data_IF_071698770484
#
_entry.id   IF_071698770484
#
_cell.length_a   1.000
_cell.length_b   1.000
_cell.length_c   1.000
_cell.angle_alpha   90.00
_cell.angle_beta   90.00
_cell.angle_gamma   90.00
#
_symmetry.space_group_name_H-M   'P 1'
#
loop_
_entity.id
_entity.type
_entity.pdbx_description
1 polymer ?
#
# COMPACT_ATOMS: atom_id res chain seq x y z
N UNK A 1 -8.77 -13.07 -9.83
CA UNK A 1 -8.64 -14.92 -9.93
C UNK A 1 -10.18 -15.48 -10.30
N UNK A 2 -10.21 -15.87 -10.69
CA UNK A 2 -12.02 -16.91 -11.14
C UNK A 2 -12.21 -17.52 -9.84
N UNK A 3 -13.09 -17.52 -9.37
CA UNK A 3 -13.77 -18.25 -8.19
C UNK A 3 -14.88 -19.20 -8.29
N UNK A 4 -15.09 -20.60 -8.03
CA UNK A 4 -16.39 -20.85 -7.73
C UNK A 4 -16.61 -20.85 -6.33
N UNK A 5 -18.22 -20.63 -6.50
CA UNK A 5 -18.72 -20.19 -4.71
C UNK A 5 -19.55 -21.54 -4.75
N UNK A 6 -19.35 -22.20 -3.86
CA UNK A 6 -20.42 -23.03 -2.93
C UNK A 6 -21.39 -22.17 -1.95
N UNK A 7 -21.83 -22.96 -1.72
CA UNK A 7 -23.16 -22.67 -0.29
C UNK A 7 -22.79 -24.75 0.41
N UNK A 8 -22.56 -24.79 1.35
CA UNK A 8 -21.47 -26.09 1.90
C UNK A 8 -22.90 -26.47 2.43
N UNK A 9 -22.97 -27.57 2.36
CA UNK A 9 -24.15 -28.48 2.91
C UNK A 9 -23.49 -30.07 3.36
N UNK A 10 -24.20 -30.72 4.35
CA UNK A 10 -23.56 -32.28 4.35
C UNK A 10 -22.54 -32.32 5.49
N UNK A 11 -21.82 -33.11 5.07
CA UNK A 11 -20.20 -33.34 5.44
C UNK A 11 -19.33 -32.18 5.56
N UNK A 12 -19.58 -31.27 4.56
CA UNK A 12 -18.40 -29.72 4.31
C UNK A 12 -18.84 -28.88 4.99
N UNK A 13 -20.07 -29.07 5.48
CA UNK A 13 -20.97 -27.65 6.59
C UNK A 13 -20.44 -28.45 7.92
N UNK A 14 -20.46 -29.56 8.44
CA UNK A 14 -20.36 -30.16 9.33
C UNK A 14 -18.77 -29.66 9.71
N UNK A 15 -17.48 -29.70 9.02
CA UNK A 15 -16.44 -29.71 9.02
C UNK A 15 -15.95 -28.27 9.23
N UNK A 16 -16.92 -27.12 8.10
CA UNK A 16 -16.58 -25.63 8.85
C UNK A 16 -17.06 -25.39 9.84
N UNK A 17 -18.33 -26.18 10.60
CA UNK A 17 -18.57 -25.84 11.86
C UNK A 17 -17.38 -26.00 12.83
N UNK A 18 -17.06 -27.25 12.60
CA UNK A 18 -15.98 -28.00 13.72
C UNK A 18 -14.71 -26.79 13.46
N UNK A 19 -14.32 -26.60 12.15
CA UNK A 19 -13.02 -25.87 12.19
C UNK A 19 -13.45 -24.29 12.50
N UNK A 20 -14.40 -23.80 12.67
CA UNK A 20 -14.92 -22.09 13.24
C UNK A 20 -15.02 -22.92 14.97
N UNK A 21 -15.26 -23.95 15.69
CA UNK A 21 -15.04 -23.87 16.75
C UNK A 21 -13.70 -23.96 17.39
N UNK A 22 -12.98 -25.17 16.51
CA UNK A 22 -11.32 -24.80 17.12
C UNK A 22 -10.55 -23.35 16.34
N UNK A 23 -11.49 -22.90 15.60
CA UNK A 23 -10.65 -21.10 15.25
C UNK A 23 -10.90 -20.17 16.50
N UNK A 24 -12.06 -20.38 16.56
CA UNK A 24 -12.85 -19.52 17.97
C UNK A 24 -11.78 -19.64 19.32
N UNK A 25 -12.03 -21.14 19.69
CA UNK A 25 -11.18 -21.65 21.02
C UNK A 25 -9.07 -21.38 21.00
N UNK A 26 -9.03 -21.08 19.43
CA UNK A 26 -7.47 -20.83 19.22
C UNK A 26 -6.99 -19.43 19.47
N UNK A 27 -8.25 -18.84 19.00
CA UNK A 27 -8.58 -17.24 19.22
C UNK A 27 -8.71 -16.73 20.57
N UNK A 28 -9.56 -17.61 21.21
CA UNK A 28 -9.43 -16.97 22.39
C UNK A 28 -8.55 -17.32 23.59
N UNK A 29 -7.59 -18.18 22.92
CA UNK A 29 -6.25 -18.88 24.10
C UNK A 29 -5.47 -17.60 23.44
N UNK A 30 -4.94 -17.62 22.37
CA UNK A 30 -3.65 -17.01 21.81
C UNK A 30 -3.83 -16.15 20.42
N UNK A 31 -4.90 -14.89 20.65
CA UNK A 31 -5.12 -14.15 19.45
C UNK A 31 -3.95 -13.07 19.11
N UNK A 32 -4.37 -13.41 17.51
CA UNK A 32 -3.34 -12.41 16.99
C UNK A 32 -3.48 -10.88 17.50
N UNK A 33 -2.39 -10.41 16.99
CA UNK A 33 -2.06 -8.57 16.79
C UNK A 33 -3.63 -8.31 16.32
N UNK A 34 -4.33 -7.53 16.77
CA UNK A 34 -5.26 -6.71 17.03
C UNK A 34 -5.18 -4.97 15.79
N UNK A 35 -3.76 -4.21 16.62
CA UNK A 35 -3.68 -3.07 16.72
C UNK A 35 -1.82 -3.15 16.74
N UNK A 36 -1.17 -1.96 15.82
CA UNK A 36 0.10 -1.86 15.24
C UNK A 36 0.24 -2.03 13.61
N UNK A 37 1.22 -1.75 13.26
CA UNK A 37 1.72 -1.88 11.93
C UNK A 37 0.86 -2.93 11.26
N UNK A 38 0.50 -2.31 10.19
CA UNK A 38 -0.45 -3.47 9.08
C UNK A 38 0.51 -4.76 8.63
N UNK A 39 1.54 -4.45 8.80
CA UNK A 39 2.92 -6.01 8.67
C UNK A 39 2.82 -6.99 9.65
N UNK A 40 2.81 -6.15 10.84
CA UNK A 40 2.87 -6.81 12.11
C UNK A 40 1.38 -7.80 12.85
N UNK A 41 0.25 -7.23 12.46
CA UNK A 41 -0.80 -7.45 12.34
C UNK A 41 -0.99 -8.45 11.43
N UNK A 42 -0.33 -8.39 10.15
CA UNK A 42 -0.60 -9.36 8.91
C UNK A 42 0.55 -10.29 9.33
N UNK A 43 1.25 -10.27 9.60
CA UNK A 43 2.36 -11.68 9.99
C UNK A 43 1.76 -12.30 11.09
N UNK A 44 1.30 -11.74 12.54
CA UNK A 44 0.62 -12.61 13.64
C UNK A 44 -0.36 -13.34 13.28
N UNK A 45 -1.82 -12.91 12.05
CA UNK A 45 -2.65 -13.72 11.46
C UNK A 45 -2.10 -15.19 10.99
N UNK A 46 -0.90 -14.86 9.90
CA UNK A 46 -0.39 -15.86 9.53
C UNK A 46 0.74 -16.86 9.71
N UNK A 47 0.91 -16.20 10.85
CA UNK A 47 1.43 -16.98 12.06
C UNK A 47 0.37 -17.93 12.85
N UNK A 48 -0.21 -17.67 13.43
CA UNK A 48 -1.95 -17.74 14.09
C UNK A 48 -2.56 -19.20 12.42
N UNK A 49 -2.73 -18.92 11.61
CA UNK A 49 -3.23 -19.36 10.64
C UNK A 49 -2.56 -20.99 10.37
N UNK A 50 -1.17 -20.59 10.18
CA UNK A 50 -0.19 -21.51 9.59
C UNK A 50 -0.47 -22.51 11.01
N UNK A 51 0.39 -22.32 12.50
CA UNK A 51 0.07 -23.21 13.38
C UNK A 51 -1.06 -24.16 13.48
N UNK A 52 -2.34 -23.14 13.44
CA UNK A 52 -4.03 -23.60 13.85
C UNK A 52 -3.94 -24.22 12.31
N UNK A 53 -3.24 -24.54 11.21
CA UNK A 53 -3.66 -25.48 10.16
C UNK A 53 -2.09 -26.81 10.64
N UNK A 54 -1.58 -26.50 11.08
CA UNK A 54 -0.70 -27.75 11.59
C UNK A 54 -1.44 -28.56 12.70
N UNK A 55 -1.73 -27.93 13.51
CA UNK A 55 -2.25 -28.47 14.60
C UNK A 55 -3.67 -29.31 14.07
N UNK A 56 -4.31 -28.98 13.62
CA UNK A 56 -5.77 -29.20 13.06
C UNK A 56 -5.12 -30.76 11.83
N UNK A 57 -4.24 -30.54 11.31
CA UNK A 57 -3.62 -31.31 10.20
C UNK A 57 -3.35 -33.00 11.14
N UNK A 58 -3.03 -32.69 12.02
CA UNK A 58 -1.89 -33.13 13.16
C UNK A 58 -3.59 -34.13 13.68
N UNK A 59 -4.98 -33.29 14.39
CA UNK A 59 -5.60 -34.19 15.24
C UNK A 59 -6.87 -34.77 14.24
N UNK A 60 -7.11 -34.02 13.45
CA UNK A 60 -8.56 -33.87 12.53
C UNK A 60 -8.20 -33.75 11.37
N UNK A 61 -7.12 -34.68 10.60
CA UNK A 61 -6.55 -34.41 8.98
C UNK A 61 -7.73 -33.98 8.20
N UNK A 62 -9.09 -34.75 8.47
CA UNK A 62 -9.93 -34.96 7.16
C UNK A 62 -10.84 -33.58 7.28
N UNK A 63 -10.97 -32.73 8.41
CA UNK A 63 -11.39 -31.07 8.56
C UNK A 63 -11.24 -30.43 7.48
N UNK A 64 -9.80 -30.77 6.90
CA UNK A 64 -8.48 -29.71 5.85
C UNK A 64 -8.97 -30.71 4.38
N UNK A 65 -9.43 -31.88 4.73
CA UNK A 65 -9.93 -32.50 3.00
C UNK A 65 -11.18 -31.61 2.84
N UNK A 66 -12.39 -31.94 4.38
CA UNK A 66 -13.53 -31.49 3.54
C UNK A 66 -14.24 -30.37 3.68
N UNK A 67 -12.69 -29.33 3.83
CA UNK A 67 -12.97 -27.74 3.57
C UNK A 67 -12.00 -27.95 2.47
N UNK A 68 -11.22 -28.60 2.01
CA UNK A 68 -10.37 -28.26 0.46
C UNK A 68 -9.27 -27.43 1.00
N UNK A 69 -9.08 -27.10 2.34
CA UNK A 69 -7.62 -26.42 3.01
C UNK A 69 -6.48 -26.90 2.43
N UNK A 70 -6.51 -28.61 2.22
CA UNK A 70 -5.65 -29.58 1.83
C UNK A 70 -5.58 -29.78 0.15
N UNK A 71 -6.41 -28.80 -0.59
CA UNK A 71 -6.49 -29.09 -1.93
C UNK A 71 -5.83 -27.71 -2.69
N UNK A 72 -5.03 -27.83 -2.99
CA UNK A 72 -4.33 -26.60 -3.27
C UNK A 72 -4.69 -26.33 -4.88
N UNK A 73 -4.85 -25.31 -5.54
CA UNK A 73 -4.76 -25.16 -6.84
C UNK A 73 -3.84 -23.85 -7.05
N UNK A 74 -3.23 -23.91 -8.41
CA UNK A 74 -2.34 -22.93 -9.12
C UNK A 74 -3.23 -21.69 -10.06
N UNK A 75 -3.29 -20.72 -9.23
CA UNK A 75 -3.02 -19.41 -9.62
C UNK A 75 -2.40 -18.63 -10.68
N UNK A 76 -2.21 -18.71 -12.27
CA UNK A 76 -1.80 -18.10 -12.27
C UNK A 76 -1.89 -16.37 -12.73
N UNK A 77 -1.33 -15.91 -12.15
CA UNK A 77 -1.71 -14.45 -12.43
C UNK A 77 -1.31 -13.27 -13.45
N UNK A 78 -2.10 -12.50 -14.15
CA UNK A 78 -1.86 -11.81 -15.42
C UNK A 78 -1.77 -10.52 -14.89
N UNK A 79 -0.61 -9.65 -15.44
CA UNK A 79 -0.74 -7.88 -15.50
C UNK A 79 -0.64 -7.59 -16.67
N UNK A 80 -0.70 -6.55 -17.15
CA UNK A 80 -0.25 -5.75 -18.24
C UNK A 80 1.09 -5.50 -18.14
N UNK A 81 1.79 -5.05 -18.66
CA UNK A 81 3.13 -5.12 -19.32
C UNK A 81 4.41 -5.82 -17.93
N UNK A 82 3.67 -7.25 -17.53
CA UNK A 82 4.07 -8.02 -16.61
C UNK A 82 4.99 -9.59 -16.84
N UNK A 83 5.25 -10.21 -16.57
CA UNK A 83 5.18 -11.39 -16.35
C UNK A 83 4.27 -12.13 -15.55
N UNK A 84 3.54 -13.46 -16.04
CA UNK A 84 2.82 -13.93 -15.22
C UNK A 84 3.35 -14.72 -14.27
N UNK A 85 2.64 -14.46 -12.66
CA UNK A 85 2.87 -14.76 -11.73
C UNK A 85 2.13 -16.02 -11.25
N UNK A 86 2.74 -16.77 -10.84
CA UNK A 86 2.15 -18.31 -10.01
C UNK A 86 2.10 -18.34 -8.84
N UNK A 87 0.23 -18.42 -8.31
CA UNK A 87 0.46 -18.55 -6.65
C UNK A 87 -0.11 -19.88 -6.30
N UNK A 88 -0.21 -20.68 -5.18
CA UNK A 88 -0.35 -21.78 -4.90
C UNK A 88 -1.45 -21.08 -4.00
N UNK A 89 -2.80 -21.59 -4.17
CA UNK A 89 -3.87 -20.62 -3.23
C UNK A 89 -4.82 -22.03 -2.94
N UNK A 90 -5.86 -21.58 -2.03
CA UNK A 90 -6.69 -22.41 -1.46
C UNK A 90 -7.67 -22.00 -1.42
N UNK A 91 -8.87 -22.83 -0.91
CA UNK A 91 -10.56 -22.88 -0.91
C UNK A 91 -10.26 -21.91 0.38
N UNK A 92 -11.25 -20.56 0.39
CA UNK A 92 -11.41 -19.94 1.39
C UNK A 92 -13.29 -20.03 1.92
N UNK A 93 -13.54 -20.30 3.07
CA UNK A 93 -14.66 -20.69 3.88
C UNK A 93 -15.08 -19.51 4.99
N UNK A 94 -16.49 -19.09 4.20
CA UNK A 94 -16.76 -17.33 4.74
C UNK A 94 -18.06 -17.74 5.66
N UNK A 95 -18.70 -17.32 6.61
CA UNK A 95 -19.49 -17.04 6.98
C UNK A 95 -20.64 -15.91 7.27
N UNK A 96 -22.06 -16.14 7.03
CA UNK A 96 -23.41 -15.36 7.24
C UNK A 96 -23.07 -14.74 8.12
N UNK A 97 -23.21 -13.45 8.11
CA UNK A 97 -23.80 -12.83 9.25
C UNK A 97 -25.71 -12.67 9.89
N UNK A 98 -26.20 -13.81 9.00
CA UNK A 98 -27.49 -14.27 9.03
C UNK A 98 -28.15 -15.14 9.99
N UNK A 99 -28.96 -14.33 10.59
CA UNK A 99 -29.77 -15.40 11.90
C UNK A 99 -29.60 -16.49 12.12
N UNK A 100 -29.79 -17.22 10.71
CA UNK A 100 -29.33 -18.66 10.29
C UNK A 100 -28.15 -18.45 9.64
N UNK A 101 -27.15 -18.95 10.21
CA UNK A 101 -25.80 -18.92 9.71
C UNK A 101 -25.30 -20.19 8.61
N UNK A 102 -25.25 -19.36 7.45
CA UNK A 102 -25.03 -19.97 6.26
C UNK A 102 -23.26 -20.31 5.96
N UNK A 103 -22.81 -21.25 5.19
CA UNK A 103 -21.32 -20.77 5.12
C UNK A 103 -20.86 -21.09 3.47
N UNK A 104 -19.94 -20.41 2.98
CA UNK A 104 -19.94 -20.18 1.71
C UNK A 104 -18.61 -20.56 1.59
N UNK A 105 -18.47 -21.58 0.09
CA UNK A 105 -16.91 -21.86 0.13
C UNK A 105 -16.58 -21.31 -1.25
N UNK A 106 -15.84 -20.00 -1.31
CA UNK A 106 -15.29 -19.76 -2.59
C UNK A 106 -13.67 -20.53 -2.89
N UNK A 107 -13.89 -21.74 -3.69
CA UNK A 107 -12.74 -22.35 -4.83
C UNK A 107 -12.06 -22.01 -5.71
N UNK A 108 -10.61 -21.54 -5.16
CA UNK A 108 -10.11 -20.72 -6.65
C UNK A 108 -9.93 -21.97 -7.62
N UNK A 109 -10.24 -21.14 -8.96
CA UNK A 109 -10.37 -22.24 -10.62
C UNK A 109 -8.56 -21.65 -10.40
N UNK A 110 -7.79 -22.90 -11.20
CA UNK A 110 -6.53 -23.07 -11.69
C UNK A 110 -6.62 -22.58 -13.06
N UNK A 111 -5.49 -22.32 -13.33
CA UNK A 111 -4.89 -21.82 -14.87
C UNK A 111 -5.45 -23.18 -16.15
N UNK A 112 -5.75 -23.97 -15.41
CA UNK A 112 -6.72 -25.06 -16.62
C UNK A 112 -8.07 -25.28 -16.53
N UNK A 113 -8.43 -24.68 -15.29
CA UNK A 113 -10.43 -24.56 -15.05
C UNK A 113 -10.74 -25.62 -14.25
N UNK A 114 -9.71 -26.17 -13.25
CA UNK A 114 -10.14 -27.17 -12.28
C UNK A 114 -10.09 -26.52 -10.64
N UNK A 115 -11.33 -27.15 -10.09
CA UNK A 115 -10.89 -26.56 -8.87
C UNK A 115 -11.67 -27.37 -7.89
N UNK A 116 -11.29 -27.48 -6.61
CA UNK A 116 -12.04 -28.15 -5.34
C UNK A 116 -13.26 -28.12 -5.45
N UNK A 117 -14.12 -29.22 -5.17
CA UNK A 117 -15.64 -29.34 -5.38
C UNK A 117 -16.04 -30.02 -3.96
N UNK A 118 -16.54 -29.37 -3.03
CA UNK A 118 -17.34 -29.93 -2.17
C UNK A 118 -18.69 -31.11 -2.07
N UNK A 119 -18.73 -32.19 -1.71
CA UNK A 119 -19.35 -33.35 -2.17
C UNK A 119 -20.80 -32.63 -1.77
N UNK A 120 -21.20 -32.26 -0.72
CA UNK A 120 -22.12 -32.15 -0.65
C UNK A 120 -23.23 -30.60 -0.51
N UNK A 121 -22.10 -30.27 -1.98
CA UNK A 121 -22.21 -28.32 -1.35
C UNK A 121 -23.43 -28.04 -2.80
N UNK A 122 -23.90 -27.08 -2.60
CA UNK A 122 -24.85 -26.15 -3.92
C UNK A 122 -23.75 -25.29 -4.14
N UNK A 123 -23.68 -25.53 -5.90
CA UNK A 123 -22.83 -24.57 -6.29
C UNK A 123 -24.14 -23.33 -6.74
N UNK A 124 -23.58 -21.99 -6.28
CA UNK A 124 -23.79 -20.71 -6.43
C UNK A 124 -23.70 -20.16 -7.99
N UNK A 125 -24.35 -19.69 -8.32
CA UNK A 125 -24.05 -18.87 -10.01
C UNK A 125 -25.09 -17.61 -10.20
N UNK A 126 -24.71 -16.88 -11.02
CA UNK A 126 -25.73 -15.69 -11.70
C UNK A 126 -25.71 -14.64 -10.33
N UNK A 127 -27.32 -14.21 -10.47
CA UNK A 127 -27.54 -13.55 -9.81
C UNK A 127 -27.00 -13.61 -7.99
N UNK A 128 -27.63 -14.80 -7.70
CA UNK A 128 -27.60 -15.09 -6.31
C UNK A 128 -26.18 -15.06 -5.82
N UNK A 129 -24.66 -15.45 -6.50
CA UNK A 129 -23.56 -15.56 -6.64
C UNK A 129 -23.06 -13.73 -6.13
N UNK A 130 -23.56 -13.02 -7.06
CA UNK A 130 -23.69 -11.51 -6.59
C UNK A 130 -24.28 -10.91 -5.54
N UNK A 131 -25.15 -11.67 -4.95
CA UNK A 131 -25.86 -11.05 -3.81
C UNK A 131 -25.42 -11.37 -2.84
N UNK A 132 -24.52 -12.76 -2.78
CA UNK A 132 -24.04 -13.47 -1.61
C UNK A 132 -22.94 -12.67 -1.44
N UNK A 133 -21.98 -11.98 -2.60
CA UNK A 133 -20.49 -11.33 -2.72
C UNK A 133 -21.27 -9.90 -2.26
N UNK A 134 -22.02 -9.81 -2.84
CA UNK A 134 -22.90 -8.08 -1.59
C UNK A 134 -22.77 -8.33 -0.42
N UNK A 135 -23.14 -9.09 0.30
CA UNK A 135 -23.65 -9.88 1.36
C UNK A 135 -22.17 -9.78 2.58
N UNK A 136 -21.33 -10.57 1.67
CA UNK A 136 -20.10 -10.40 2.43
C UNK A 136 -18.99 -9.40 2.38
N UNK A 137 -19.15 -8.44 1.18
CA UNK A 137 -18.08 -8.04 1.00
C UNK A 137 -18.31 -6.38 0.53
N UNK A 138 -19.97 -5.95 0.43
CA UNK A 138 -20.23 -4.44 0.06
C UNK A 138 -20.45 -3.58 1.39
N UNK A 139 -20.02 -3.53 2.81
CA UNK A 139 -19.53 -2.46 3.13
C UNK A 139 -20.33 -2.61 4.82
N UNK A 140 -19.93 -3.62 5.78
CA UNK A 140 -20.66 -3.06 6.71
C UNK A 140 -20.78 -4.79 8.01
N UNK A 141 -20.64 -6.25 7.62
CA UNK A 141 -20.65 -6.59 8.37
C UNK A 141 -19.49 -7.93 8.17
N UNK A 142 -19.17 -8.15 9.85
CA UNK A 142 -17.73 -8.87 10.36
C UNK A 142 -16.50 -8.29 9.25
N UNK A 143 -15.36 -8.50 9.40
CA UNK A 143 -14.09 -7.62 8.77
C UNK A 143 -13.76 -8.41 7.27
N UNK A 144 -14.51 -9.29 6.53
CA UNK A 144 -14.77 -9.98 5.51
C UNK A 144 -13.65 -11.03 5.46
N UNK A 145 -13.16 -11.80 6.96
CA UNK A 145 -12.04 -12.88 6.73
C UNK A 145 -12.80 -13.91 6.83
N UNK A 146 -12.27 -15.17 6.01
CA UNK A 146 -12.54 -16.06 5.83
C UNK A 146 -12.63 -17.03 7.45
N UNK A 147 -12.74 -18.24 7.76
CA UNK A 147 -12.73 -18.83 9.14
C UNK A 147 -11.75 -18.67 9.42
N UNK A 148 -10.57 -20.06 8.49
CA UNK A 148 -9.38 -19.38 8.31
C UNK A 148 -8.48 -19.07 6.69
N UNK A 149 -7.84 -18.95 6.73
CA UNK A 149 -6.80 -18.20 5.52
C UNK A 149 -5.74 -18.93 5.46
N UNK A 150 -5.63 -20.08 4.69
CA UNK A 150 -3.98 -20.38 4.45
C UNK A 150 -3.15 -19.34 3.41
N UNK A 151 -1.67 -19.30 3.78
CA UNK A 151 -1.54 -18.17 3.17
C UNK A 151 -1.09 -19.18 2.26
N UNK A 152 -1.15 -17.75 1.13
CA UNK A 152 -0.67 -18.05 -0.37
C UNK A 152 0.81 -18.03 -0.77
N UNK A 153 1.42 -18.58 -1.43
CA UNK A 153 2.74 -18.74 -1.82
C UNK A 153 2.95 -18.41 -3.00
N UNK A 154 4.52 -18.11 -3.53
CA UNK A 154 4.35 -17.76 -4.81
C UNK A 154 5.19 -19.47 -5.61
N UNK A 155 4.90 -20.03 -6.47
CA UNK A 155 5.46 -21.16 -7.04
C UNK A 155 6.60 -20.66 -8.47
N UNK A 156 6.82 -22.42 -8.99
CA UNK A 156 7.21 -21.98 -10.28
C UNK A 156 6.17 -22.06 -11.41
N UNK A 157 6.36 -21.00 -12.46
CA UNK A 157 5.80 -21.24 -13.99
C UNK A 157 5.27 -22.34 -14.11
N UNK A 158 3.95 -22.97 -14.43
CA UNK A 158 3.57 -24.15 -15.23
C UNK A 158 4.60 -24.14 -16.13
N UNK A 159 5.25 -25.58 -16.37
CA UNK A 159 5.96 -25.68 -17.98
C UNK A 159 4.82 -25.36 -19.09
N UNK A 160 3.93 -25.47 -18.99
CA UNK A 160 3.21 -25.45 -19.98
C UNK A 160 2.28 -23.94 -20.70
N UNK A 161 3.04 -22.92 -19.66
CA UNK A 161 2.70 -21.63 -19.79
C UNK A 161 3.66 -21.17 -20.25
N UNK A 162 3.90 -20.94 -21.21
CA UNK A 162 4.94 -19.73 -22.33
C UNK A 162 4.29 -17.98 -21.82
N UNK A 163 5.33 -17.17 -21.65
CA UNK A 163 5.38 -15.83 -22.04
C UNK A 163 5.36 -15.37 -23.36
N UNK A 164 5.68 -16.16 -24.55
CA UNK A 164 5.50 -15.85 -25.66
C UNK A 164 3.99 -16.03 -26.51
N UNK A 165 3.50 -14.80 -26.57
CA UNK A 165 3.01 -14.07 -27.24
C UNK A 165 1.40 -14.07 -27.57
N UNK A 166 0.83 -15.92 -27.20
CA UNK A 166 -0.36 -16.02 -26.88
C UNK A 166 -1.32 -15.15 -25.34
N UNK A 167 -0.45 -15.12 -24.49
CA UNK A 167 -1.08 -14.53 -23.49
C UNK A 167 -0.67 -12.81 -23.14
N UNK A 168 0.24 -12.40 -23.48
CA UNK A 168 0.42 -11.27 -23.53
C UNK A 168 -1.34 -10.23 -24.83
N UNK A 169 -0.87 -11.22 -25.21
CA UNK A 169 -2.40 -10.99 -26.87
C UNK A 169 -3.49 -10.96 -26.00
N UNK A 170 -3.79 -11.81 -25.03
CA UNK A 170 -4.99 -12.44 -24.71
C UNK A 170 -5.29 -11.22 -23.29
N UNK A 171 -4.52 -10.64 -22.88
CA UNK A 171 -4.88 -9.80 -21.14
C UNK A 171 -4.98 -8.15 -22.40
N UNK A 172 -3.74 -8.07 -23.26
CA UNK A 172 -4.56 -6.93 -24.36
C UNK A 172 -5.84 -7.14 -24.74
N UNK A 173 -6.06 -8.13 -25.17
CA UNK A 173 -7.88 -7.99 -26.05
C UNK A 173 -8.93 -8.06 -24.91
N UNK A 174 -8.25 -8.23 -23.31
CA UNK A 174 -9.46 -7.83 -22.50
C UNK A 174 -9.54 -6.57 -22.04
N UNK A 175 -8.72 -5.58 -22.62
CA UNK A 175 -8.75 -4.24 -21.78
C UNK A 175 -9.35 -3.52 -22.76
N UNK A 176 -10.47 -3.50 -23.42
CA UNK A 176 -10.83 -2.83 -24.42
C UNK A 176 -11.41 -1.07 -23.98
N UNK A 177 -10.66 -0.29 -24.39
CA UNK A 177 -10.94 1.08 -24.27
C UNK A 177 -10.64 2.05 -23.42
N UNK A 178 -9.30 1.87 -22.74
CA UNK A 178 -8.78 2.77 -22.27
C UNK A 178 -7.04 2.73 -22.30
N UNK A 179 -6.74 4.41 -22.35
CA UNK A 179 -5.36 3.79 -22.47
C UNK A 179 -4.52 3.71 -21.11
N UNK A 180 -4.34 2.63 -21.64
CA UNK A 180 -3.27 1.96 -20.01
C UNK A 180 -2.19 2.93 -19.91
N UNK A 181 -2.03 3.38 -18.75
CA UNK A 181 -0.72 4.39 -18.45
C UNK A 181 0.13 3.21 -18.39
N UNK A 182 1.87 3.59 -19.29
CA UNK A 182 2.48 2.78 -19.03
C UNK A 182 3.52 4.09 -18.15
N UNK A 183 4.40 2.97 -17.39
CA UNK A 183 5.15 3.50 -16.59
C UNK A 183 7.14 3.31 -17.80
N UNK A 184 7.53 4.35 -17.84
CA UNK A 184 9.12 3.99 -18.48
C UNK A 184 10.06 4.37 -17.37
N UNK A 185 10.63 3.23 -17.08
CA UNK A 185 11.34 3.39 -15.93
C UNK A 185 13.15 3.62 -15.88
N UNK A 186 13.96 3.88 -15.89
CA UNK A 186 15.32 3.92 -15.28
C UNK A 186 16.04 4.00 -14.36
N UNK A 187 16.77 3.21 -13.95
CA UNK A 187 17.88 3.09 -12.95
C UNK A 187 18.55 4.78 -12.82
N UNK A 188 19.06 5.66 -12.00
CA UNK A 188 19.60 6.86 -12.03
C UNK A 188 21.32 6.40 -12.10
N UNK A 189 22.20 7.01 -12.76
CA UNK A 189 23.42 6.89 -13.09
C UNK A 189 23.94 7.83 -13.69
N UNK A 190 25.35 8.40 -13.02
CA UNK A 190 25.96 9.07 -13.34
C UNK A 190 25.35 10.60 -13.11
N UNK A 191 25.05 11.62 -13.85
CA UNK A 191 24.67 13.03 -13.50
C UNK A 191 22.95 12.67 -12.91
N UNK A 192 22.26 11.70 -13.49
CA UNK A 192 21.13 11.67 -13.08
C UNK A 192 21.16 11.16 -11.92
N UNK A 193 22.03 10.43 -11.46
CA UNK A 193 22.35 10.37 -9.96
C UNK A 193 23.05 10.93 -9.38
N UNK A 194 23.45 12.11 -9.59
CA UNK A 194 23.66 13.57 -9.18
C UNK A 194 22.36 14.51 -8.55
N UNK A 195 21.88 14.59 -9.81
CA UNK A 195 20.51 15.55 -9.25
C UNK A 195 19.26 14.23 -8.27
N UNK A 196 19.00 13.31 -8.06
CA UNK A 196 18.78 12.79 -7.80
C UNK A 196 18.78 12.69 -5.76
N UNK A 197 20.41 12.62 -5.99
CA UNK A 197 20.93 12.68 -4.36
C UNK A 197 20.68 14.22 -4.02
N UNK A 198 20.83 14.73 -5.16
CA UNK A 198 20.76 16.57 -4.56
C UNK A 198 19.24 16.48 -3.63
N UNK A 199 18.13 16.56 -5.00
CA UNK A 199 16.94 16.20 -4.57
C UNK A 199 16.70 15.89 -3.24
N UNK A 200 16.98 14.29 -2.76
CA UNK A 200 16.36 13.77 -1.59
C UNK A 200 17.49 14.23 -0.80
N UNK A 201 18.52 14.88 -0.61
CA UNK A 201 19.64 15.74 -0.07
C UNK A 201 18.34 17.03 1.04
N UNK A 202 17.88 18.18 -0.50
CA UNK A 202 17.44 18.99 0.03
C UNK A 202 15.55 18.61 0.43
N UNK A 203 15.30 17.81 0.51
CA UNK A 203 14.17 16.88 0.87
C UNK A 203 14.08 16.55 2.15
N UNK A 204 15.36 15.66 2.20
CA UNK A 204 15.47 15.82 3.77
C UNK A 204 16.27 16.96 5.00
N UNK A 205 16.67 17.67 4.42
CA UNK A 205 16.64 19.14 5.07
C UNK A 205 15.64 20.07 5.34
N UNK A 206 14.98 19.68 4.29
CA UNK A 206 13.10 20.16 4.49
C UNK A 206 12.33 19.57 5.24
N UNK A 207 12.34 17.80 5.69
CA UNK A 207 11.45 16.80 6.01
C UNK A 207 12.10 17.35 7.55
N UNK A 208 13.66 17.38 7.67
CA UNK A 208 14.07 17.72 9.30
C UNK A 208 13.70 18.78 10.01
N UNK A 209 13.85 20.45 9.17
CA UNK A 209 13.31 21.23 9.62
C UNK A 209 11.50 21.69 9.73
N UNK A 210 11.13 21.03 8.57
CA UNK A 210 9.79 20.59 9.44
C UNK A 210 9.37 19.97 10.50
N UNK A 211 10.20 18.93 10.94
CA UNK A 211 9.91 17.94 11.88
C UNK A 211 9.76 19.03 13.15
N UNK A 212 11.17 19.57 13.14
CA UNK A 212 11.85 20.52 14.60
C UNK A 212 10.62 21.48 14.62
N UNK A 213 10.16 22.30 13.79
CA UNK A 213 9.20 23.17 14.17
C UNK A 213 8.16 22.70 14.56
N UNK A 214 7.64 21.39 13.68
CA UNK A 214 6.41 20.45 14.32
C UNK A 214 6.67 20.15 15.79
N UNK A 215 7.82 19.86 16.03
CA UNK A 215 7.97 19.37 17.31
C UNK A 215 7.92 20.28 18.71
N UNK A 216 8.64 21.66 17.68
CA UNK A 216 8.47 23.18 18.96
C UNK A 216 6.60 23.61 19.02
N UNK A 217 5.95 23.06 17.87
CA UNK A 217 4.77 23.49 17.95
C UNK A 217 4.01 22.82 19.39
N UNK A 218 4.10 21.15 19.14
CA UNK A 218 3.96 19.94 20.04
C UNK A 218 4.05 20.83 21.60
N UNK A 219 5.65 20.88 21.66
CA UNK A 219 6.30 21.43 22.98
C UNK A 219 5.38 22.73 23.37
N UNK A 220 5.03 23.56 22.72
CA UNK A 220 3.98 24.97 22.89
C UNK A 220 2.38 25.02 22.92
N UNK A 221 2.04 23.90 22.23
CA UNK A 221 0.63 23.52 22.69
C UNK A 221 0.53 22.62 23.98
N UNK A 222 1.36 21.54 24.37
CA UNK A 222 0.97 21.46 25.22
C UNK A 222 1.51 22.24 26.48
N UNK A 223 2.04 23.34 26.76
CA UNK A 223 2.14 24.00 27.49
C UNK A 223 0.68 24.87 27.64
N UNK A 224 -0.13 25.25 26.37
CA UNK A 224 -1.32 26.27 26.32
C UNK A 224 -2.24 25.24 26.77
N UNK A 225 -1.98 23.74 26.90
CA UNK A 225 -2.67 22.58 27.54
C UNK A 225 -3.09 22.45 28.91
N UNK A 226 -1.98 23.06 29.31
CA UNK A 226 -2.28 22.93 30.61
C UNK A 226 -2.74 24.45 31.10
N UNK A 227 -2.50 25.54 30.56
CA UNK A 227 -2.55 27.05 31.05
C UNK A 227 -4.76 26.70 30.80
N UNK A 228 -4.85 26.16 29.86
CA UNK A 228 -6.72 26.28 29.67
C UNK A 228 -7.34 25.88 31.04
N UNK A 229 -7.92 26.95 31.44
CA UNK A 229 -8.77 26.66 32.54
C UNK A 229 -10.59 27.14 31.63
N UNK A 230 -10.86 25.91 31.98
CA UNK A 230 -12.43 25.29 31.64
C UNK A 230 -12.88 23.94 32.10
N UNK A 231 -14.00 23.83 32.45
CA UNK A 231 -14.64 22.58 32.56
C UNK A 231 -14.28 21.34 31.44
N UNK A 232 -13.50 20.72 31.09
CA UNK A 232 -13.17 19.87 30.01
C UNK A 232 -12.78 18.72 30.65
N UNK A 233 -13.56 18.39 30.19
CA UNK A 233 -13.42 16.44 29.98
C UNK A 233 -13.23 16.72 28.27
N UNK A 234 -11.74 16.13 27.97
CA UNK A 234 -11.11 15.90 26.84
C UNK A 234 -11.32 17.33 25.79
N UNK A 235 -10.12 17.75 25.46
CA UNK A 235 -9.34 18.39 23.88
C UNK A 235 -9.32 17.51 23.41
N UNK A 236 -9.14 17.49 21.92
CA UNK A 236 -8.83 16.57 21.16
C UNK A 236 -8.52 17.72 20.18
N UNK A 237 -7.09 17.81 20.26
CA UNK A 237 -5.65 18.68 19.45
C UNK A 237 -5.48 17.84 18.15
N UNK A 238 -5.87 18.22 17.04
CA UNK A 238 -5.13 17.87 15.85
C UNK A 238 -4.68 19.15 15.22
N UNK A 239 -3.31 18.89 15.10
CA UNK A 239 -2.26 20.00 14.75
C UNK A 239 -2.29 19.77 12.97
N UNK A 240 -2.85 19.96 11.48
CA UNK A 240 -2.93 20.42 10.13
C UNK A 240 -1.87 21.41 10.48
N UNK A 241 -0.56 20.87 9.37
CA UNK A 241 0.32 22.13 9.12
C UNK A 241 0.15 22.00 7.25
N UNK A 242 -0.35 23.26 6.60
CA UNK A 242 -0.62 23.09 4.83
C UNK A 242 0.68 23.97 4.34
N UNK A 243 1.74 23.75 3.58
CA UNK A 243 2.79 24.35 2.96
C UNK A 243 2.23 24.92 2.17
N UNK A 244 2.23 26.60 1.93
CA UNK A 244 1.78 27.15 0.24
C UNK A 244 3.41 27.80 -0.09
N UNK A 245 4.46 27.57 -0.97
CA UNK A 245 5.27 27.93 -1.63
C UNK A 245 5.21 28.38 -2.55
N UNK A 246 4.92 30.00 -2.77
CA UNK A 246 5.73 30.55 -3.82
C UNK A 246 5.84 32.06 -3.14
N UNK A 247 6.87 32.20 -2.63
CA UNK A 247 7.62 33.65 -2.15
C UNK A 247 6.56 34.32 -0.87
N UNK A 248 6.43 33.61 0.04
CA UNK A 248 6.23 33.61 1.40
C UNK A 248 5.70 32.13 2.72
N UNK A 249 6.21 31.89 3.79
CA UNK A 249 5.99 30.52 4.33
C UNK A 249 4.86 31.15 5.27
N UNK A 250 3.32 31.31 4.75
CA UNK A 250 2.44 30.99 5.85
C UNK A 250 2.01 29.55 5.99
N UNK A 251 2.59 29.19 7.12
CA UNK A 251 2.26 28.04 7.97
C UNK A 251 0.69 28.32 8.66
N UNK A 252 -0.16 27.47 8.08
CA UNK A 252 -1.38 27.74 8.67
C UNK A 252 -1.50 26.21 9.54
N UNK A 253 -1.71 26.56 11.15
CA UNK A 253 -1.76 25.85 12.07
C UNK A 253 -2.96 25.69 12.59
N UNK A 254 -4.09 25.24 12.54
CA UNK A 254 -5.87 24.60 13.00
C UNK A 254 -5.35 23.86 14.20
N UNK A 255 -5.72 24.63 14.93
CA UNK A 255 -6.18 23.50 16.37
C UNK A 255 -8.13 23.86 16.65
N UNK A 256 -8.19 22.30 16.36
CA UNK A 256 -9.43 22.14 16.45
C UNK A 256 -9.73 21.78 18.02
N UNK A 257 -10.51 22.73 18.49
CA UNK A 257 -11.18 22.74 19.98
C UNK A 257 -12.30 22.05 20.06
N UNK A 258 -12.35 20.87 19.97
CA UNK A 258 -13.82 19.93 20.40
C UNK A 258 -14.30 19.97 21.49
N UNK A 259 -15.37 20.99 21.77
CA UNK A 259 -16.17 21.42 23.21
C UNK A 259 -17.02 20.25 22.85
N UNK A 260 -17.86 19.29 23.72
CA UNK A 260 -18.88 18.50 23.90
C UNK A 260 -20.17 19.95 23.91
N UNK A 261 -19.55 20.92 24.00
CA UNK A 261 -21.06 22.00 24.16
C UNK A 261 -20.63 22.97 22.97
N UNK A 262 -21.37 22.54 21.94
CA UNK A 262 -21.77 23.32 20.80
C UNK A 262 -21.87 24.97 21.23
N UNK A 263 -21.44 26.16 20.68
CA UNK A 263 -21.28 27.39 20.65
C UNK A 263 -20.35 28.49 21.70
N UNK A 264 -19.44 27.58 22.70
CA UNK A 264 -18.82 28.26 23.54
C UNK A 264 -17.59 28.38 23.04
N UNK A 265 -17.20 29.92 22.93
CA UNK A 265 -15.68 30.47 22.09
C UNK A 265 -15.40 29.96 23.35
N UNK A 266 -14.02 29.33 22.90
CA UNK A 266 -12.65 29.44 23.24
C UNK A 266 -11.89 30.05 23.52
N UNK A 267 -11.48 30.78 24.80
CA UNK A 267 -10.70 31.97 25.10
C UNK A 267 -9.15 30.97 25.43
N UNK A 268 -8.31 31.15 23.97
CA UNK A 268 -7.10 31.17 23.51
C UNK A 268 -6.53 32.40 24.81
N UNK A 269 -5.65 31.63 25.87
CA UNK A 269 -4.67 32.38 26.77
C UNK A 269 -3.72 33.40 25.58
N UNK A 270 -3.89 34.64 25.98
CA UNK A 270 -2.05 35.18 24.86
C UNK A 270 -1.14 34.70 25.66
N UNK A 271 -0.52 34.14 24.37
CA UNK A 271 1.37 33.11 25.02
C UNK A 271 2.06 33.97 24.44
N UNK A 272 3.50 34.41 24.91
CA UNK A 272 4.50 35.07 24.70
C UNK A 272 5.14 34.46 23.00
N UNK A 273 4.94 33.27 22.54
CA UNK A 273 5.11 32.62 20.59
C UNK A 273 4.36 33.34 19.79
N UNK A 274 2.95 33.15 20.32
CA UNK A 274 2.35 33.35 18.98
C UNK A 274 0.94 34.33 20.03
N UNK A 275 0.39 34.46 18.25
CA UNK A 275 -1.32 34.94 18.61
C UNK A 275 -2.23 34.37 17.46
N UNK A 276 -3.30 33.87 18.08
CA UNK A 276 -3.69 33.29 17.54
C UNK A 276 -5.83 33.91 16.38
N UNK A 277 -5.13 33.90 14.82
CA UNK A 277 -6.21 34.75 14.22
C UNK A 277 -7.09 33.62 13.81
N UNK A 278 -8.50 34.22 13.97
CA UNK A 278 -9.41 33.46 12.75
C UNK A 278 -9.72 33.33 11.70
N UNK A 279 -9.50 32.26 10.73
CA UNK A 279 -9.22 32.18 9.37
C UNK A 279 -10.80 32.12 8.97
N UNK A 280 -10.75 32.35 7.83
CA UNK A 280 -12.23 32.45 6.92
C UNK A 280 -13.26 31.28 7.28
N UNK A 281 -12.86 29.69 7.57
CA UNK A 281 -13.52 28.66 7.35
C UNK A 281 -13.43 28.18 8.69
N UNK A 282 -13.35 29.20 9.82
CA UNK A 282 -14.05 28.35 11.38
C UNK A 282 -12.60 27.90 12.04
N UNK A 283 -11.53 27.75 11.46
CA UNK A 283 -10.30 27.35 12.27
C UNK A 283 -10.03 28.75 12.47
N UNK A 284 -8.48 28.70 13.54
CA UNK A 284 -7.69 29.64 13.88
C UNK A 284 -5.86 29.50 12.98
N UNK A 285 -5.52 30.44 12.94
CA UNK A 285 -3.87 30.88 12.50
C UNK A 285 -3.54 30.78 13.26
N UNK A 286 -2.17 30.38 13.61
CA UNK A 286 -0.77 30.64 14.28
C UNK A 286 -0.18 31.87 13.59
N UNK A 287 -0.01 33.00 14.34
CA UNK A 287 0.67 34.07 14.11
C UNK A 287 1.95 34.07 14.74
N UNK A 288 3.39 33.88 15.22
CA UNK A 288 4.56 34.32 15.07
C UNK A 288 4.61 35.73 16.45
N UNK A 289 4.43 35.82 17.73
CA UNK A 289 4.71 37.48 18.16
C UNK A 289 6.29 37.70 18.02
N UNK A 290 6.80 38.35 16.92
CA UNK A 290 7.60 39.12 16.90
C UNK A 290 7.99 39.86 17.69
N UNK A 291 7.23 40.94 18.57
CA UNK A 291 7.37 41.98 19.82
C UNK A 291 7.66 40.67 20.61
N UNK A 292 8.10 39.59 21.24
CA UNK A 292 8.44 38.76 22.27
C UNK A 292 10.04 38.36 21.77
N UNK A 293 10.91 37.75 22.96
CA UNK A 293 12.04 36.88 22.72
C UNK A 293 11.42 35.52 22.35
N UNK A 294 10.92 35.08 22.86
CA UNK A 294 10.24 33.60 21.95
C UNK A 294 9.51 33.67 20.96
N UNK A 295 8.78 34.51 20.44
CA UNK A 295 8.03 34.69 19.35
C UNK A 295 8.84 35.02 17.71
N UNK A 296 9.89 35.65 18.53
CA UNK A 296 11.33 36.19 17.21
C UNK A 296 11.60 34.50 17.09
N UNK A 297 12.08 33.93 18.30
CA UNK A 297 13.07 32.82 18.11
C UNK A 297 11.87 31.59 17.12
N UNK A 298 11.09 31.76 17.51
CA UNK A 298 9.44 30.68 16.93
C UNK A 298 9.76 31.47 15.48
N UNK A 299 9.50 32.43 14.81
CA UNK A 299 9.60 33.13 13.82
C UNK A 299 10.64 32.48 13.21
N UNK A 300 11.88 32.69 13.81
CA UNK A 300 13.21 32.26 13.06
C UNK A 300 13.19 30.84 12.53
N UNK A 301 12.42 30.21 13.68
CA UNK A 301 11.98 28.70 13.42
C UNK A 301 11.48 28.28 12.29
N UNK A 302 10.42 29.01 12.12
CA UNK A 302 9.94 28.48 10.66
C UNK A 302 10.26 29.54 9.57
N UNK A 303 10.96 30.55 9.66
CA UNK A 303 11.82 30.71 8.37
C UNK A 303 12.72 30.32 8.05
N UNK A 304 13.33 29.44 8.93
CA UNK A 304 14.70 28.49 8.59
C UNK A 304 14.15 27.13 8.00
N UNK A 305 12.67 27.03 7.64
CA UNK A 305 12.54 25.68 6.62
C UNK A 305 12.64 26.02 5.42
N UNK A 306 13.73 25.03 4.54
CA UNK A 306 13.92 25.46 3.29
C UNK A 306 12.75 24.93 2.80
N UNK A 307 12.39 25.81 1.18
CA UNK A 307 11.35 25.31 0.42
C UNK A 307 11.32 24.15 -0.28
N UNK A 308 10.09 23.29 -0.18
CA UNK A 308 10.31 21.92 -0.06
C UNK A 308 10.52 22.08 -1.92
N UNK A 309 11.38 21.00 -2.24
CA UNK A 309 12.01 20.81 -3.47
C UNK A 309 11.32 19.83 -4.57
N UNK A 310 11.35 20.12 -5.85
CA UNK A 310 10.12 19.54 -6.79
C UNK A 310 10.71 19.34 -7.47
N UNK A 311 10.72 17.55 -8.20
CA UNK A 311 11.63 17.06 -9.38
C UNK A 311 11.16 18.09 -10.55
N UNK A 312 10.67 18.78 -10.50
CA UNK A 312 10.50 19.90 -11.54
C UNK A 312 11.34 20.77 -11.94
N UNK A 313 12.12 20.90 -11.02
CA UNK A 313 13.12 21.90 -10.91
C UNK A 313 14.14 21.74 -11.44
N UNK A 314 14.58 20.40 -12.11
CA UNK A 314 15.45 19.45 -12.73
C UNK A 314 15.72 19.06 -14.09
N UNK A 315 15.59 20.20 -15.32
CA UNK A 315 15.39 20.08 -16.46
C UNK A 315 15.21 19.35 -17.18
N UNK A 316 17.12 18.76 -16.69
CA UNK A 316 17.08 17.71 -17.23
C UNK A 316 16.73 16.14 -17.06
N UNK A 317 15.72 15.96 -15.83
CA UNK A 317 14.87 14.75 -15.46
C UNK A 317 13.65 15.26 -15.92
N UNK A 318 13.08 16.31 -16.77
CA UNK A 318 11.91 16.36 -17.60
C UNK A 318 11.71 15.99 -19.09
N UNK A 319 10.90 14.46 -18.47
CA UNK A 319 10.68 13.64 -20.05
C UNK A 319 9.94 14.74 -21.18
N UNK A 320 9.74 14.00 -22.75
CA UNK A 320 9.45 14.56 -23.51
C UNK A 320 8.26 13.64 -24.13
N UNK A 321 7.74 12.19 -22.67
CA UNK A 321 6.85 11.48 -22.64
C UNK A 321 5.54 12.50 -23.17
N UNK A 322 4.49 11.80 -24.11
CA UNK A 322 3.38 12.25 -24.67
C UNK A 322 2.46 11.00 -23.24
N UNK A 323 1.43 11.66 -22.43
CA UNK A 323 1.09 11.35 -21.39
C UNK A 323 -0.41 12.27 -20.97
N UNK A 324 -1.57 11.55 -21.39
CA UNK A 324 -2.74 12.60 -21.36
C UNK A 324 -3.68 11.83 -20.30
N UNK A 325 -3.78 12.75 -18.84
CA UNK A 325 -3.90 11.89 -17.64
C UNK A 325 -5.57 11.74 -17.65
N UNK A 326 -6.13 10.78 -16.75
CA UNK A 326 -7.11 10.75 -16.31
C UNK A 326 -8.00 11.88 -15.93
N UNK A 327 -9.51 11.80 -15.29
CA UNK A 327 -9.98 12.97 -14.72
C UNK A 327 -9.83 13.15 -13.40
N UNK A 328 -9.24 11.95 -12.72
CA UNK A 328 -8.61 11.49 -11.33
C UNK A 328 -7.49 11.97 -11.18
N UNK A 329 -6.38 11.56 -12.59
CA UNK A 329 -5.01 11.83 -12.48
C UNK A 329 -4.69 13.25 -12.59
N UNK A 330 -5.65 14.11 -13.15
CA UNK A 330 -5.82 15.56 -13.63
C UNK A 330 -6.08 16.20 -12.25
N UNK A 331 -6.83 16.00 -11.30
CA UNK A 331 -7.45 15.98 -9.62
C UNK A 331 -6.37 15.96 -8.89
N UNK A 332 -5.67 15.36 -8.97
CA UNK A 332 -4.28 14.48 -8.03
C UNK A 332 -3.37 15.77 -8.80
N UNK A 333 -3.02 15.95 -9.68
CA UNK A 333 -1.93 16.69 -10.16
C UNK A 333 -0.65 15.73 -10.88
N UNK A 334 -1.41 14.25 -11.69
CA UNK A 334 -0.10 14.22 -12.44
C UNK A 334 0.37 14.49 -13.42
N UNK A 335 1.21 14.83 -13.42
CA UNK A 335 1.87 15.07 -14.31
C UNK A 335 3.07 13.87 -15.40
N UNK A 336 3.17 13.98 -16.65
CA UNK A 336 3.95 12.73 -17.34
C UNK A 336 5.45 12.69 -17.34
N UNK A 337 5.19 13.97 -17.48
CA UNK A 337 6.49 14.71 -18.06
C UNK A 337 7.71 14.80 -16.60
N UNK A 338 7.13 14.86 -15.28
CA UNK A 338 8.28 14.84 -14.36
C UNK A 338 8.03 13.11 -13.76
N UNK A 339 9.51 13.15 -13.21
CA UNK A 339 9.55 11.61 -13.16
C UNK A 339 8.97 11.72 -11.19
N UNK A 340 8.76 10.32 -11.40
CA UNK A 340 8.47 10.14 -9.81
C UNK A 340 9.64 9.40 -9.35
N UNK A 341 10.42 9.17 -7.92
CA UNK A 341 11.48 8.49 -7.64
C UNK A 341 10.67 7.36 -6.75
N UNK A 342 11.25 6.61 -6.96
CA UNK A 342 10.75 5.13 -6.38
C UNK A 342 11.93 3.80 -6.12
N UNK A 343 11.93 3.94 -4.78
CA UNK A 343 12.99 2.55 -4.08
C UNK A 343 12.09 1.20 -3.99
N UNK A 344 13.11 0.19 -5.06
CA UNK A 344 12.78 -0.77 -4.63
C UNK A 344 13.76 -2.18 -4.56
N UNK A 345 14.45 -2.74 -3.54
CA UNK A 345 15.05 -3.74 -3.44
C UNK A 345 16.50 -2.85 -3.96
N UNK A 346 16.57 -1.58 -2.85
CA UNK A 346 17.97 -0.88 -2.93
C UNK A 346 18.23 -0.26 -4.53
N UNK A 347 17.23 -0.29 -5.29
CA UNK A 347 17.90 0.06 -6.38
C UNK A 347 16.60 1.48 -6.13
N UNK A 348 17.00 2.29 -7.29
CA UNK A 348 16.37 3.62 -7.45
C UNK A 348 15.79 4.66 -8.70
N UNK A 349 14.79 4.08 -8.67
CA UNK A 349 13.90 4.26 -10.30
C UNK A 349 13.76 5.80 -10.18
N UNK A 350 14.13 5.60 -11.19
CA UNK A 350 13.31 6.92 -11.78
C UNK A 350 11.68 6.83 -12.77
N UNK A 351 10.96 6.91 -12.39
CA UNK A 351 9.63 6.22 -13.19
C UNK A 351 8.46 7.80 -13.83
N UNK A 352 8.45 7.70 -15.14
CA UNK A 352 7.47 8.47 -15.77
C UNK A 352 6.28 7.85 -16.24
N UNK A 353 5.40 8.66 -16.10
CA UNK A 353 4.01 7.98 -16.99
C UNK A 353 3.89 8.29 -18.21
N UNK A 354 3.50 7.67 -19.12
CA UNK A 354 3.66 7.25 -20.75
C UNK A 354 2.70 6.66 -21.03
N UNK A 355 1.79 7.08 -22.46
CA UNK A 355 1.10 6.35 -23.39
C UNK A 355 1.91 5.26 -24.44
N UNK A 356 1.25 4.17 -24.17
CA UNK A 356 1.82 3.10 -24.89
C UNK A 356 2.39 3.62 -26.55
N UNK A 357 1.60 4.65 -27.13
CA UNK A 357 1.52 5.06 -28.65
C UNK A 357 2.51 5.50 -29.00
N UNK A 358 3.51 5.92 -28.03
CA UNK A 358 4.84 6.87 -28.24
C UNK A 358 6.15 6.19 -27.99
N UNK A 359 6.83 6.09 -29.25
CA UNK A 359 8.46 5.96 -29.26
C UNK A 359 8.89 7.16 -28.86
N UNK A 360 9.62 7.23 -27.91
CA UNK A 360 10.60 8.66 -27.39
C UNK A 360 11.55 8.05 -27.24
N UNK A 361 12.66 8.41 -27.11
CA UNK A 361 14.31 7.72 -27.32
C UNK A 361 14.93 8.39 -25.82
N UNK A 362 13.77 9.09 -25.08
CA UNK A 362 14.40 9.94 -24.38
C UNK A 362 14.57 8.86 -22.63
N UNK A 363 15.70 9.29 -22.02
CA UNK A 363 16.32 8.54 -21.18
C UNK A 363 17.27 10.26 -20.47
N UNK A 364 16.91 10.07 -19.07
CA UNK A 364 17.48 10.47 -18.33
C UNK A 364 19.22 10.43 -18.37
N UNK A 365 19.95 11.56 -18.31
CA UNK A 365 21.06 11.72 -18.55
C UNK A 365 22.39 10.55 -17.51
N UNK A 366 22.64 9.90 -18.50
CA UNK A 366 23.92 8.50 -17.62
C UNK A 366 22.77 7.10 -17.02
N UNK A 367 21.39 7.86 -16.90
CA UNK A 367 20.37 6.74 -16.46
C UNK A 367 20.56 5.42 -17.66
N UNK A 368 19.77 4.26 -16.71
CA UNK A 368 19.97 2.74 -17.79
C UNK A 368 18.31 2.79 -17.71
N UNK A 369 17.87 2.69 -18.77
CA UNK A 369 16.42 1.81 -19.05
C UNK A 369 16.44 0.50 -18.51
N UNK A 370 14.89 0.62 -17.62
CA UNK A 370 14.48 -0.56 -17.44
C UNK A 370 13.57 -1.41 -18.14
N UNK A 371 13.32 -2.35 -18.54
CA UNK A 371 11.85 -3.47 -18.97
C UNK A 371 11.00 -2.23 -17.71
N UNK A 372 9.99 -2.74 -18.16
CA UNK A 372 8.26 -2.32 -17.13
C UNK A 372 8.29 -3.40 -16.70
N UNK A 373 8.25 -4.77 -17.53
CA UNK A 373 8.47 -6.09 -17.05
C UNK A 373 8.89 -6.51 -15.59
N UNK A 374 10.31 -5.89 -15.64
CA UNK A 374 11.20 -6.02 -14.51
C UNK A 374 10.82 -5.21 -13.37
N UNK A 375 10.35 -3.89 -13.57
CA UNK A 375 10.01 -2.52 -12.59
C UNK A 375 8.54 -3.25 -12.06
N UNK A 376 7.97 -3.78 -12.92
CA UNK A 376 6.54 -4.47 -12.34
C UNK A 376 6.61 -5.60 -11.60
N UNK A 377 7.88 -6.57 -11.83
CA UNK A 377 7.99 -7.45 -11.11
C UNK A 377 8.04 -7.16 -9.78
N UNK A 378 8.91 -6.52 -10.19
CA UNK A 378 10.01 -5.71 -8.11
C UNK A 378 9.02 -5.28 -7.40
N UNK A 379 8.12 -4.66 -8.06
CA UNK A 379 6.71 -3.92 -7.62
C UNK A 379 5.67 -5.03 -6.74
N UNK A 380 5.65 -5.98 -7.62
CA UNK A 380 4.96 -7.39 -6.96
C UNK A 380 5.53 -7.70 -5.72
N UNK A 381 6.87 -8.08 -6.23
CA UNK A 381 7.81 -8.77 -4.92
C UNK A 381 7.40 -7.75 -3.73
N UNK A 382 7.88 -6.54 -3.96
CA UNK A 382 7.69 -5.52 -2.59
C UNK A 382 5.97 -5.67 -2.22
N UNK A 383 5.12 -5.45 -3.22
CA UNK A 383 3.82 -5.90 -2.35
C UNK A 383 3.54 -7.26 -1.67
N UNK A 384 4.38 -8.63 -2.24
CA UNK A 384 3.76 -9.71 -1.60
C UNK A 384 5.03 -9.82 -0.20
N UNK A 385 6.05 -9.28 -0.24
CA UNK A 385 6.51 -9.35 1.03
C UNK A 385 5.94 -8.29 2.29
N UNK A 386 5.42 -7.39 1.99
CA UNK A 386 4.61 -6.05 2.66
C UNK A 386 3.68 -7.32 3.49
N UNK A 387 3.07 -8.21 2.01
CA UNK A 387 1.93 -9.22 2.66
C UNK A 387 2.26 -10.32 3.13
N UNK A 388 3.60 -10.64 3.19
CA UNK A 388 4.38 -11.73 4.05
C UNK A 388 4.37 -13.00 2.64
N UNK A 389 3.73 -12.95 1.79
CA UNK A 389 3.74 -13.66 0.79
C UNK A 389 4.95 -14.10 0.44
N UNK A 390 5.50 -15.20 0.40
CA UNK A 390 6.58 -15.48 -0.59
C UNK A 390 6.63 -15.10 -1.41
N UNK A 391 7.13 -14.61 -2.85
CA UNK A 391 6.83 -14.26 -3.84
C UNK A 391 7.76 -15.25 -5.12
N UNK A 392 6.87 -15.66 -6.21
CA UNK A 392 7.36 -16.45 -7.00
C UNK A 392 8.75 -16.41 -7.61
N UNK A 393 9.34 -17.25 -8.18
CA UNK A 393 10.79 -17.31 -8.68
C UNK A 393 11.00 -16.79 -9.60
N UNK A 394 11.93 -15.81 -10.11
CA UNK A 394 11.83 -15.01 -10.59
C UNK A 394 12.39 -15.38 -12.39
N UNK A 395 11.66 -15.16 -13.32
CA UNK A 395 11.84 -15.77 -14.50
C UNK A 395 13.40 -15.21 -15.17
N UNK A 396 14.00 -16.31 -15.70
CA UNK A 396 16.20 -16.08 -15.88
C UNK A 396 15.96 -14.98 -17.11
N UNK A 397 15.27 -14.66 -17.76
CA UNK A 397 15.01 -12.98 -18.77
C UNK A 397 15.09 -12.12 -17.72
N UNK A 398 14.47 -11.85 -16.42
CA UNK A 398 14.52 -11.02 -15.74
C UNK A 398 15.06 -10.99 -14.59
N UNK A 399 15.85 -12.14 -14.31
CA UNK A 399 17.09 -12.55 -13.69
C UNK A 399 18.02 -11.96 -14.41
N UNK A 400 18.15 -12.46 -15.30
CA UNK A 400 19.76 -11.27 -16.63
C UNK A 400 19.38 -10.13 -16.26
N UNK A 401 18.23 -9.71 -16.63
CA UNK A 401 17.89 -7.82 -16.35
C UNK A 401 18.53 -7.23 -15.54
N UNK A 402 18.21 -7.90 -14.46
CA UNK A 402 18.62 -7.12 -12.91
C UNK A 402 19.68 -7.53 -12.13
N UNK A 403 20.04 -8.79 -12.63
CA UNK A 403 21.86 -8.89 -12.64
C UNK A 403 22.71 -8.21 -13.44
N UNK A 404 22.46 -7.69 -14.52
CA UNK A 404 23.14 -6.75 -15.49
C UNK A 404 22.89 -4.88 -14.35
N UNK A 405 21.55 -4.85 -14.61
CA UNK A 405 21.20 -3.63 -13.06
C UNK A 405 22.54 -3.62 -12.11
N UNK A 406 22.32 -4.40 -11.27
CA UNK A 406 23.06 -4.60 -9.83
C UNK A 406 24.66 -4.93 -10.29
N UNK A 407 25.09 -5.98 -10.75
CA UNK A 407 26.69 -5.96 -11.21
C UNK A 407 27.18 -4.53 -11.42
N UNK A 408 26.50 -3.65 -12.02
CA UNK A 408 27.04 -2.18 -12.93
C UNK A 408 27.25 -1.29 -11.74
N UNK A 409 25.95 -1.43 -10.43
CA UNK A 409 26.43 -0.78 -9.39
C UNK A 409 26.70 -0.96 -8.60
N UNK A 410 27.44 -1.75 -8.39
CA UNK A 410 28.60 -2.21 -7.40
C UNK A 410 29.64 -1.73 -8.09
N UNK A 411 30.00 -1.32 -9.14
CA UNK A 411 30.80 -0.55 -9.20
C UNK A 411 30.72 1.02 -9.31
N UNK A 412 29.78 1.20 -8.77
CA UNK A 412 29.94 2.93 -8.66
C UNK A 412 29.57 3.33 -6.93
N UNK A 413 29.76 2.21 -6.10
CA UNK A 413 29.99 1.88 -4.50
C UNK A 413 31.16 1.60 -4.28
N UNK A 414 32.52 2.30 -4.16
CA UNK A 414 33.82 2.16 -3.47
C UNK A 414 33.73 0.83 -2.34
N UNK A 415 33.07 0.96 -1.19
CA UNK A 415 33.07 0.63 0.49
C UNK A 415 31.80 -0.30 0.35
N UNK A 416 31.76 -1.25 -0.37
CA UNK A 416 30.88 -2.53 0.21
C UNK A 416 31.34 -3.70 -0.43
N UNK A 417 32.44 -4.26 -0.56
CA UNK A 417 33.24 -5.50 -0.73
C UNK A 417 33.51 -5.87 0.74
N UNK A 418 32.72 -7.23 0.83
CA UNK A 418 32.78 -8.38 2.28
C UNK A 418 34.19 -8.19 2.16
N UNK A 419 35.29 -8.45 3.17
CA UNK A 419 36.70 -9.05 2.99
C UNK A 419 36.40 -10.51 3.51
N UNK A 420 37.49 -11.24 2.64
CA UNK A 420 37.15 -12.46 2.69
C UNK A 420 37.20 -13.72 3.56
#
# INVERSE_FOLDING_TARGET
MKSVLYELGGKSLEAAKELEAIVNTAYSENPPLQLGLLSDIHASWQAFSSRLIQDVNAIRPEILDLTGLNSPCIDVRVATHAFPRAYQTYPCIYRSPERETRYFMYSPEDYKGRYFTPEDAKKIIGKEAKAIGQLLFAGGWDDGAPLLNRPEFGVEMPGDISYSTKFAAAVNAMQTDRPTSMRKNFIAGCKSQELVDDFKKRKAEHEAASTAVFNELRRIASVISTEMTGNADEYDTSLSGSYKGSHGANMTFSFDLKTKLTGSQVSVPEHPYFYMKKAEFGGYEIVPREDTVEGSVFSDLLLSVPPMPYLSEYEELISDFIYEPTDIERMIGVDGRVPQLIEIGGLQFISYNSDERVVSDYCPPGAKPVSSELYNWLQRDRSDFNMKIMPPPMPDQLAQEYAALTLNNLFLKPDMRPQP
#
